data_IF_373749381741
#
_entry.id   IF_373749381741
#
_cell.length_a   1.000
_cell.length_b   1.000
_cell.length_c   1.000
_cell.angle_alpha   90.00
_cell.angle_beta   90.00
_cell.angle_gamma   90.00
#
_symmetry.space_group_name_H-M   'P 1'
#
loop_
_entity.id
_entity.type
_entity.pdbx_description
1 polymer ?
#
# COMPACT_ATOMS: atom_id res chain seq x y z
N UNK A 1 -7.63 -12.34 -2.66
CA UNK A 1 -6.99 -11.89 -3.92
C UNK A 1 -6.33 -10.68 -3.88
N UNK A 2 -5.62 -10.28 -4.48
CA UNK A 2 -4.96 -8.90 -4.66
C UNK A 2 -6.14 -7.81 -5.74
N UNK A 3 -6.18 -8.67 -6.62
CA UNK A 3 -7.42 -8.25 -7.40
C UNK A 3 -8.76 -8.04 -6.85
N UNK A 4 -9.63 -8.82 -5.99
CA UNK A 4 -10.74 -8.90 -5.55
C UNK A 4 -10.33 -7.47 -3.96
N UNK A 5 -9.16 -7.68 -3.96
CA UNK A 5 -9.46 -6.77 -2.87
C UNK A 5 -9.10 -5.10 -3.62
N UNK A 6 -8.34 -4.73 -4.50
CA UNK A 6 -8.61 -3.82 -5.51
C UNK A 6 -9.89 -3.87 -6.08
N UNK A 7 -10.89 -4.17 -6.53
CA UNK A 7 -12.46 -4.52 -6.65
C UNK A 7 -13.10 -4.26 -5.60
N UNK A 8 -12.80 -4.73 -4.16
CA UNK A 8 -13.96 -4.30 -3.58
C UNK A 8 -13.47 -3.11 -2.45
N UNK A 9 -12.10 -2.60 -3.30
CA UNK A 9 -12.07 -0.69 -2.47
C UNK A 9 -12.66 -0.13 -4.07
N UNK A 10 -12.73 0.02 -4.78
CA UNK A 10 -13.35 0.68 -5.48
C UNK A 10 -14.79 0.91 -5.86
N UNK A 11 -15.50 -0.43 -5.70
CA UNK A 11 -16.83 -0.54 -5.37
C UNK A 11 -17.26 0.19 -4.25
N UNK A 12 -16.27 0.08 -2.91
CA UNK A 12 -17.19 1.02 -1.74
C UNK A 12 -16.65 2.58 -1.17
N UNK A 13 -15.17 2.57 -2.32
CA UNK A 13 -14.75 4.63 -2.33
C UNK A 13 -15.34 5.02 -3.18
N UNK A 14 -15.75 4.26 -4.67
CA UNK A 14 -16.26 4.95 -5.62
C UNK A 14 -17.50 4.63 -6.29
N UNK A 15 -17.31 3.65 -6.34
CA UNK A 15 -19.11 3.53 -6.65
C UNK A 15 -20.19 3.20 -6.19
N UNK A 16 -20.12 2.93 -5.16
CA UNK A 16 -21.35 2.79 -3.75
C UNK A 16 -21.46 4.52 -3.72
N UNK A 17 -20.60 5.10 -3.57
CA UNK A 17 -20.97 6.54 -3.52
C UNK A 17 -21.81 7.19 -4.51
N UNK A 18 -21.25 6.85 -5.60
CA UNK A 18 -22.17 6.95 -7.12
C UNK A 18 -23.30 6.46 -7.28
N UNK A 19 -23.40 5.35 -6.63
CA UNK A 19 -24.82 4.61 -6.68
C UNK A 19 -26.15 5.17 -5.64
N UNK A 20 -25.70 6.04 -5.28
CA UNK A 20 -25.84 6.56 -3.74
C UNK A 20 -26.36 7.96 -4.16
N UNK A 21 -25.83 8.66 -5.22
CA UNK A 21 -25.70 10.08 -5.32
C UNK A 21 -26.83 9.99 -6.93
N UNK A 22 -26.25 8.83 -7.80
CA UNK A 22 -27.15 8.87 -9.08
C UNK A 22 -27.98 7.40 -9.04
N UNK A 23 -28.42 6.71 -8.39
CA UNK A 23 -29.47 5.50 -8.21
C UNK A 23 -29.04 4.63 -9.95
N UNK A 24 -27.70 4.83 -10.27
CA UNK A 24 -27.23 3.72 -11.28
C UNK A 24 -25.91 4.30 -12.09
N UNK A 25 -25.22 3.25 -11.39
CA UNK A 25 -24.08 2.80 -12.07
C UNK A 25 -23.37 2.15 -13.16
N UNK A 26 -24.32 1.89 -14.03
CA UNK A 26 -24.55 1.03 -15.17
C UNK A 26 -23.67 -0.04 -15.08
N UNK A 27 -22.52 0.00 -16.04
CA UNK A 27 -21.95 -0.97 -16.64
C UNK A 27 -20.49 -0.93 -15.79
N UNK A 28 -20.08 0.06 -14.31
CA UNK A 28 -19.15 0.23 -13.55
C UNK A 28 -18.38 -1.31 -13.03
N UNK A 29 -19.56 -1.50 -12.59
CA UNK A 29 -19.11 -2.77 -11.59
C UNK A 29 -17.97 -3.74 -12.06
N UNK A 30 -18.79 -4.12 -13.56
CA UNK A 30 -18.26 -5.10 -14.44
C UNK A 30 -16.91 -4.83 -14.49
N UNK A 31 -16.68 -3.42 -14.94
CA UNK A 31 -15.28 -2.52 -15.74
C UNK A 31 -14.31 -2.24 -14.74
N UNK A 32 -15.01 -2.37 -12.94
CA UNK A 32 -13.84 -2.43 -12.00
C UNK A 32 -13.53 -3.70 -11.88
N UNK A 33 -13.58 -4.91 -11.84
CA UNK A 33 -13.07 -5.91 -11.60
C UNK A 33 -12.01 -6.22 -12.40
N UNK A 34 -12.64 -5.76 -14.12
CA UNK A 34 -11.49 -5.50 -15.41
C UNK A 34 -10.54 -4.79 -14.62
N UNK A 35 -10.60 -3.74 -14.23
CA UNK A 35 -9.36 -2.81 -13.74
C UNK A 35 -8.69 -3.23 -12.83
N UNK A 36 -9.45 -3.83 -12.14
CA UNK A 36 -8.45 -4.65 -10.93
C UNK A 36 -7.99 -5.88 -10.82
N UNK A 37 -8.02 -6.82 -12.01
CA UNK A 37 -7.54 -7.69 -12.62
C UNK A 37 -6.08 -6.79 -13.28
N UNK A 38 -6.55 -6.24 -13.81
CA UNK A 38 -4.62 -5.49 -14.54
C UNK A 38 -4.05 -5.02 -14.19
N UNK A 39 -4.95 -4.16 -13.21
CA UNK A 39 -3.97 -3.20 -11.81
C UNK A 39 -3.13 -4.36 -10.98
N UNK A 40 -3.99 -5.71 -10.51
CA UNK A 40 -2.98 -6.88 -9.68
C UNK A 40 -2.09 -7.21 -10.86
N UNK A 41 -1.95 -7.49 -11.58
CA UNK A 41 -1.14 -8.14 -12.89
C UNK A 41 -0.18 -6.86 -13.15
N UNK A 42 -0.41 -5.74 -13.22
CA UNK A 42 0.81 -5.16 -13.00
C UNK A 42 1.61 -5.01 -12.03
N UNK A 43 0.71 -4.35 -10.66
CA UNK A 43 1.90 -4.66 -9.45
C UNK A 43 2.64 -6.16 -8.97
N UNK A 44 2.19 -7.33 -9.38
CA UNK A 44 2.65 -8.69 -9.27
C UNK A 44 3.93 -8.52 -10.45
N UNK A 45 4.01 -7.84 -11.79
CA UNK A 45 4.64 -8.61 -12.45
C UNK A 45 6.07 -7.91 -12.64
N UNK A 46 6.99 -8.12 -13.06
CA UNK A 46 7.91 -7.94 -13.13
C UNK A 46 9.10 -6.83 -13.27
N UNK A 47 7.96 -6.45 -14.12
CA UNK A 47 8.47 -4.21 -14.67
C UNK A 47 8.30 -3.61 -12.87
N UNK A 48 9.43 -2.89 -12.34
CA UNK A 48 8.81 -2.48 -11.09
C UNK A 48 8.10 -1.09 -11.63
N UNK A 49 8.77 -0.37 -12.39
CA UNK A 49 8.07 0.64 -12.62
C UNK A 49 6.38 0.87 -13.21
N UNK A 50 6.26 -0.06 -14.18
CA UNK A 50 4.51 -0.42 -14.24
C UNK A 50 4.21 -0.56 -12.52
N UNK A 51 4.60 -1.88 -11.97
CA UNK A 51 3.81 -1.86 -10.24
C UNK A 51 3.89 -0.44 -9.69
N UNK A 52 5.17 0.04 -9.58
CA UNK A 52 5.08 1.61 -9.18
C UNK A 52 3.94 2.41 -9.54
N UNK A 53 4.02 2.72 -11.20
CA UNK A 53 2.81 3.47 -11.65
C UNK A 53 1.47 3.05 -11.42
N UNK A 54 1.27 1.75 -11.31
CA UNK A 54 -0.15 1.20 -11.24
C UNK A 54 0.03 1.46 -9.64
N UNK A 55 0.63 1.34 -8.51
CA UNK A 55 -0.11 1.74 -7.04
C UNK A 55 -0.07 3.19 -6.95
N UNK A 56 0.71 4.28 -7.53
CA UNK A 56 0.84 5.52 -7.56
C UNK A 56 -1.01 5.78 -8.08
N UNK A 57 -1.80 5.14 -9.01
CA UNK A 57 -2.72 5.48 -9.69
C UNK A 57 -3.82 4.78 -8.49
N UNK A 58 -3.74 3.53 -8.35
CA UNK A 58 -4.65 3.02 -7.03
C UNK A 58 -4.96 3.88 -5.61
N UNK A 59 -3.69 4.03 -5.27
CA UNK A 59 -3.49 5.17 -4.03
C UNK A 59 -3.97 6.40 -4.37
N UNK A 60 -3.65 7.36 -5.51
CA UNK A 60 -3.96 8.91 -5.72
C UNK A 60 -5.71 8.82 -5.85
N UNK A 61 -5.85 7.37 -6.78
CA UNK A 61 -7.64 7.64 -7.21
C UNK A 61 -8.50 7.08 -5.99
N UNK A 62 -7.81 6.00 -4.74
CA UNK A 62 -9.31 5.39 -3.89
C UNK A 62 -8.72 6.19 -2.60
N UNK A 63 -7.47 6.53 -2.33
CA UNK A 63 -7.45 7.48 -0.88
C UNK A 63 -6.91 8.81 -1.07
N UNK A 64 -8.08 9.56 -0.99
CA UNK A 64 -7.91 11.07 -1.66
C UNK A 64 -8.05 11.23 0.02
N UNK A 65 -7.23 12.91 0.34
CA UNK A 65 -7.44 13.34 1.11
C UNK A 65 -6.43 14.16 1.05
N UNK A 66 -7.07 15.72 2.29
CA UNK A 66 -5.60 16.55 2.12
C UNK A 66 -4.53 16.24 3.15
N UNK A 67 -4.51 15.50 4.04
CA UNK A 67 -3.06 14.56 4.51
C UNK A 67 -2.79 13.96 3.59
N UNK A 68 -1.12 13.90 3.96
CA UNK A 68 -0.23 12.51 3.30
C UNK A 68 -0.92 10.59 3.77
N UNK A 69 -0.76 10.33 2.89
CA UNK A 69 -1.09 8.96 2.82
C UNK A 69 -0.92 8.33 4.12
N UNK A 70 -1.29 8.23 5.13
CA UNK A 70 -1.27 7.41 6.43
C UNK A 70 -2.58 6.67 7.03
N UNK A 71 -2.29 5.31 6.03
CA UNK A 71 -3.26 3.88 6.45
C UNK A 71 -3.21 3.87 7.66
N UNK A 72 -3.90 2.88 8.42
CA UNK A 72 -3.90 1.92 9.59
C UNK A 72 -2.95 1.08 9.31
N UNK A 73 -2.30 0.37 10.80
CA UNK A 73 -1.40 -0.38 10.90
C UNK A 73 -1.97 -1.71 10.61
N UNK A 74 -3.11 -2.35 10.31
CA UNK A 74 -3.75 -3.22 9.36
C UNK A 74 -3.90 -3.61 8.31
N UNK A 75 -3.93 -1.88 7.75
CA UNK A 75 -4.08 -1.88 6.03
C UNK A 75 -2.55 -2.55 5.36
N UNK A 76 -1.12 -2.47 6.06
CA UNK A 76 -0.34 -3.10 5.58
C UNK A 76 0.01 -4.68 5.56
N UNK A 77 -1.05 -5.23 6.30
CA UNK A 77 -1.03 -6.76 6.50
C UNK A 77 -2.22 -6.99 4.88
N UNK A 78 -2.68 -6.35 4.58
CA UNK A 78 -3.63 -6.88 3.54
C UNK A 78 -2.69 -6.36 1.75
N UNK A 79 -3.55 -7.75 1.30
CA UNK A 79 -2.61 -8.22 -0.43
C UNK A 79 -1.66 -6.50 -1.00
N UNK A 80 -3.11 -5.91 -1.28
CA UNK A 80 -2.32 -4.52 -1.34
C UNK A 80 -1.30 -3.85 -0.79
N UNK A 81 -1.55 -3.84 0.50
CA UNK A 81 -0.41 -3.11 1.32
C UNK A 81 0.76 -3.75 1.75
N UNK A 82 0.68 -4.79 1.14
CA UNK A 82 1.68 -5.74 1.37
C UNK A 82 2.82 -5.72 0.07
N UNK A 83 2.11 -5.67 -1.13
CA UNK A 83 2.53 -5.05 -2.68
C UNK A 83 3.04 -4.01 -2.87
N UNK A 84 2.58 -2.87 -1.63
CA UNK A 84 2.64 -1.42 -1.95
C UNK A 84 3.88 -1.13 -0.79
N UNK A 85 4.21 -2.00 0.11
CA UNK A 85 5.28 -1.99 1.08
C UNK A 85 6.74 -2.57 -0.05
N UNK A 86 6.52 -3.61 -0.31
CA UNK A 86 7.31 -4.71 -1.48
C UNK A 86 7.89 -3.20 -2.29
N UNK A 87 7.48 -2.77 -3.10
CA UNK A 87 6.96 -2.15 -4.55
C UNK A 87 7.57 -0.87 -4.16
N UNK A 88 7.11 0.43 -3.60
CA UNK A 88 7.34 1.18 -2.87
C UNK A 88 7.77 1.70 -1.61
N UNK A 89 7.51 0.82 -0.62
CA UNK A 89 7.74 1.39 0.60
C UNK A 89 6.24 2.39 0.96
N UNK A 90 6.44 3.02 1.77
CA UNK A 90 5.37 4.33 2.01
C UNK A 90 5.13 5.06 0.95
N UNK A 91 4.23 5.37 0.46
CA UNK A 91 4.11 6.45 -0.36
C UNK A 91 4.51 8.08 -0.14
N UNK A 92 4.08 8.23 1.06
CA UNK A 92 3.96 9.60 1.54
C UNK A 92 5.15 9.98 2.59
N UNK A 93 6.12 8.71 2.62
CA UNK A 93 6.97 9.37 3.51
C UNK A 93 8.22 8.33 3.56
N UNK A 94 9.48 8.83 4.08
CA UNK A 94 11.05 8.86 3.90
C UNK A 94 11.48 7.54 5.28
N UNK A 95 10.43 7.61 6.22
CA UNK A 95 10.97 7.23 7.32
C UNK A 95 9.02 7.22 7.91
N UNK A 96 9.35 6.22 8.96
CA UNK A 96 8.26 5.38 9.69
C UNK A 96 9.08 5.12 11.22
N UNK A 97 7.55 5.06 12.07
CA UNK A 97 7.24 4.38 13.13
C UNK A 97 8.17 2.96 13.13
N UNK A 98 8.09 2.82 14.13
CA UNK A 98 8.65 1.11 14.31
C UNK A 98 7.39 0.26 14.42
N UNK A 99 6.00 0.78 14.91
CA UNK A 99 4.99 0.03 14.69
C UNK A 99 4.49 -0.01 13.23
N UNK A 100 4.23 0.86 12.30
CA UNK A 100 4.34 0.98 10.88
C UNK A 100 5.30 0.01 10.22
N UNK A 101 6.15 0.28 10.33
CA UNK A 101 7.37 -0.47 9.95
C UNK A 101 7.38 -1.84 10.25
N UNK A 102 6.72 -2.03 11.80
CA UNK A 102 6.84 -4.01 12.08
C UNK A 102 5.49 -4.00 11.12
N UNK A 103 4.53 -3.47 10.69
CA UNK A 103 2.84 -4.10 10.25
C UNK A 103 3.65 -3.74 8.75
N UNK A 104 4.33 -3.23 8.25
CA UNK A 104 4.80 -3.34 6.72
C UNK A 104 5.73 -4.84 6.29
N UNK A 105 6.05 -5.34 7.81
CA UNK A 105 7.37 -6.24 7.25
C UNK A 105 6.53 -7.48 8.10
N UNK A 106 5.35 -7.37 8.88
CA UNK A 106 4.95 -8.65 9.19
C UNK A 106 5.17 -9.02 10.37
N UNK A 107 5.87 -8.50 11.58
CA UNK A 107 6.52 -8.28 12.56
C UNK A 107 6.34 -7.40 13.70
N UNK A 108 6.64 -7.79 14.73
CA UNK A 108 6.03 -7.01 15.79
C UNK A 108 7.28 -5.23 16.25
N UNK A 109 6.67 -4.62 17.43
CA UNK A 109 7.12 -3.51 16.96
C UNK A 109 9.02 -4.01 17.42
N UNK A 110 8.85 -4.93 18.47
CA UNK A 110 10.14 -5.09 19.08
C UNK A 110 11.16 -6.18 18.37
N UNK A 111 10.33 -6.51 17.22
CA UNK A 111 11.42 -7.44 16.10
C UNK A 111 11.84 -6.25 15.49
N UNK A 112 11.31 -4.82 14.92
CA UNK A 112 12.24 -4.02 14.41
C UNK A 112 13.03 -3.32 15.37
N UNK A 113 13.05 -3.16 16.53
CA UNK A 113 14.00 -3.12 17.77
C UNK A 113 14.89 -3.48 17.29
N UNK A 114 14.61 -5.02 17.45
CA UNK A 114 16.09 -6.14 17.05
C UNK A 114 16.78 -5.85 15.78
N UNK A 115 16.12 -5.55 15.03
CA UNK A 115 16.80 -5.76 13.54
C UNK A 115 17.32 -4.40 12.96
N UNK A 116 16.57 -3.15 13.90
CA UNK A 116 17.36 -2.44 13.96
C UNK A 116 18.68 -2.29 14.58
N UNK A 117 19.00 -3.29 15.99
CA UNK A 117 19.89 -3.32 16.97
C UNK A 117 21.04 -4.18 15.73
N UNK A 118 20.34 -4.76 14.97
CA UNK A 118 21.20 -6.16 14.34
C UNK A 118 21.88 -5.16 13.04
N UNK A 119 21.57 -4.21 12.90
CA UNK A 119 22.48 -3.33 11.29
C UNK A 119 21.28 -3.84 10.36
N UNK A 120 19.98 -4.28 10.39
CA UNK A 120 19.56 -4.93 9.56
C UNK A 120 18.15 -3.79 9.20
N UNK A 121 18.23 -2.75 9.65
CA UNK A 121 17.41 -1.61 9.51
C UNK A 121 18.10 -0.66 9.73
N UNK A 122 17.61 0.24 8.50
CA UNK A 122 18.40 1.60 8.80
C UNK A 122 17.26 2.83 10.02
N UNK A 123 18.58 3.46 10.96
CA UNK A 123 17.44 4.61 11.31
C UNK A 123 17.52 5.72 10.78
N UNK A 124 16.35 6.61 10.46
CA UNK A 124 16.13 7.71 10.10
C UNK A 124 17.23 8.79 11.42
N UNK A 125 17.82 9.96 10.20
CA UNK A 125 18.71 11.03 10.85
C UNK A 125 18.14 11.40 12.29
N UNK A 126 16.62 11.89 12.08
CA UNK A 126 16.07 12.55 12.99
C UNK A 126 15.31 11.50 14.02
N UNK A 127 16.03 10.39 14.15
CA UNK A 127 15.69 9.69 15.62
C UNK A 127 14.32 9.34 15.49
N UNK A 128 13.22 9.66 15.03
CA UNK A 128 11.98 9.51 15.04
C UNK A 128 11.22 7.80 14.29
N UNK A 129 12.44 7.04 14.11
CA UNK A 129 11.65 5.88 13.33
C UNK A 129 12.78 5.39 12.57
N UNK A 130 12.10 4.78 11.20
CA UNK A 130 13.19 3.24 10.63
C UNK A 130 13.09 3.83 8.87
N UNK A 131 13.99 4.07 8.38
CA UNK A 131 14.07 4.37 6.86
C UNK A 131 13.04 3.47 6.12
N UNK A 132 12.04 4.44 5.08
CA UNK A 132 11.31 3.34 4.10
C UNK A 132 12.11 2.65 2.94
N UNK A 133 13.16 3.24 3.07
CA UNK A 133 14.39 2.39 1.89
C UNK A 133 14.54 1.04 2.65
N UNK A 134 15.15 0.92 3.74
CA UNK A 134 15.80 -0.26 4.33
C UNK A 134 14.42 -1.13 4.56
N UNK A 135 13.39 -0.58 5.07
CA UNK A 135 11.89 -1.55 5.41
C UNK A 135 11.64 -2.18 3.78
N UNK A 136 11.85 -1.70 2.42
CA UNK A 136 11.39 -1.60 1.30
C UNK A 136 12.96 -3.07 0.78
N UNK A 137 14.09 -2.49 1.08
CA UNK A 137 15.33 -3.42 0.69
C UNK A 137 15.48 -4.93 1.40
N UNK A 138 14.41 -4.86 2.76
CA UNK A 138 13.95 -5.90 3.31
C UNK A 138 12.88 -7.03 3.32
N UNK A 139 11.77 -6.48 2.18
CA UNK A 139 11.11 -6.92 2.15
C UNK A 139 11.16 -8.00 0.65
N UNK A 140 12.49 -7.31 -0.20
CA UNK A 140 12.97 -7.59 -1.44
C UNK A 140 13.90 -8.88 -1.32
N UNK A 141 14.29 -8.56 -0.01
CA UNK A 141 15.80 -9.83 0.24
C UNK A 141 15.21 -10.88 1.04
#
# INVERSE_FOLDING_TARGET
MLAQQIATIIRTRLLDPLEILFDDVGDLPSRADEVAQRLAAAMQGDDDAAAVHAIARVIGALYPGDTPFDPPADWWRTPLGQVVARRMGHPAARSVSYSVAGAMLGVTKQGVHDLVRRGKLARDSDGGGVTVASVRARLGA
#
